data_IF_293844403932
#
_entry.id   IF_293844403932
#
_cell.length_a   1.000
_cell.length_b   1.000
_cell.length_c   1.000
_cell.angle_alpha   90.00
_cell.angle_beta   90.00
_cell.angle_gamma   90.00
#
_symmetry.space_group_name_H-M   'P 1'
#
loop_
_entity.id
_entity.type
_entity.pdbx_description
1 polymer ?
#
# COMPACT_ATOMS: atom_id res chain seq x y z
N UNK A 1 49.81 33.09 -40.56
CA UNK A 1 48.22 33.10 -40.12
C UNK A 1 47.55 32.16 -39.91
N UNK A 2 47.33 31.80 -38.81
CA UNK A 2 47.37 30.82 -38.03
C UNK A 2 45.75 30.45 -37.49
N UNK A 3 44.73 29.17 -38.57
CA UNK A 3 43.78 29.32 -38.13
C UNK A 3 43.43 28.39 -37.02
N UNK A 4 42.99 28.82 -35.74
CA UNK A 4 42.49 28.10 -34.76
C UNK A 4 41.19 27.21 -34.83
N UNK A 5 41.72 25.77 -34.69
CA UNK A 5 40.43 25.30 -34.93
C UNK A 5 39.17 25.08 -33.67
N UNK A 6 38.35 25.64 -33.68
CA UNK A 6 37.40 25.27 -32.83
C UNK A 6 36.64 23.88 -32.73
N UNK A 7 36.58 23.79 -31.55
CA UNK A 7 35.72 22.44 -31.36
C UNK A 7 34.55 22.94 -30.64
N UNK A 8 33.71 22.54 -31.16
CA UNK A 8 32.34 22.14 -30.85
C UNK A 8 32.28 20.86 -30.00
N UNK A 9 32.08 20.80 -28.50
CA UNK A 9 31.40 20.10 -28.07
C UNK A 9 30.18 20.15 -27.69
N UNK A 10 29.80 19.14 -28.14
CA UNK A 10 28.16 18.76 -28.10
C UNK A 10 27.90 18.02 -26.70
N UNK A 11 27.28 19.29 -25.63
CA UNK A 11 26.71 18.34 -24.51
C UNK A 11 24.66 17.93 -24.59
N UNK A 12 24.90 16.55 -24.68
CA UNK A 12 24.20 15.82 -24.80
C UNK A 12 23.27 15.53 -23.41
N UNK A 13 22.32 16.51 -23.31
CA UNK A 13 21.16 16.89 -22.19
C UNK A 13 20.47 15.28 -21.93
N UNK A 14 21.20 14.29 -21.87
CA UNK A 14 19.95 13.25 -21.36
C UNK A 14 18.92 13.57 -20.26
N UNK A 15 17.14 13.64 -21.37
CA UNK A 15 16.28 13.72 -20.42
C UNK A 15 15.27 12.48 -19.75
N UNK A 16 15.95 12.70 -18.69
CA UNK A 16 14.76 11.31 -17.67
C UNK A 16 13.55 11.86 -17.75
N UNK A 17 13.12 11.50 -18.66
CA UNK A 17 11.31 11.40 -18.73
C UNK A 17 10.92 10.46 -17.49
N UNK A 18 10.41 11.01 -16.50
CA UNK A 18 9.92 10.23 -15.42
C UNK A 18 8.58 9.37 -15.92
N UNK A 19 8.55 8.36 -16.70
CA UNK A 19 7.27 7.89 -16.90
C UNK A 19 6.01 8.37 -15.24
N UNK A 20 5.31 8.28 -15.13
CA UNK A 20 4.12 8.04 -14.89
C UNK A 20 4.41 6.79 -13.95
N UNK A 21 4.45 6.42 -13.53
CA UNK A 21 4.71 5.03 -12.40
C UNK A 21 3.16 4.19 -12.59
N UNK A 22 2.72 3.53 -13.57
CA UNK A 22 1.72 2.81 -13.33
C UNK A 22 1.24 1.95 -11.87
N UNK A 23 1.25 2.75 -10.81
CA UNK A 23 1.09 1.90 -9.95
C UNK A 23 -0.22 2.41 -8.79
N UNK A 24 -1.18 1.48 -8.22
CA UNK A 24 -2.09 1.99 -7.29
C UNK A 24 -1.60 3.21 -6.43
N UNK A 25 -2.61 3.49 -5.77
CA UNK A 25 -1.77 4.21 -4.70
C UNK A 25 -1.83 3.76 -3.52
N UNK A 26 -0.63 4.06 -2.80
CA UNK A 26 0.31 3.33 -1.69
C UNK A 26 -0.94 3.59 -0.30
N UNK A 27 -0.59 2.48 0.46
CA UNK A 27 -1.17 2.38 1.56
C UNK A 27 -0.41 2.30 2.80
N UNK A 28 0.20 3.12 3.77
CA UNK A 28 0.57 3.25 5.14
C UNK A 28 -0.02 2.10 5.97
N UNK A 29 0.37 0.89 6.20
CA UNK A 29 -0.11 0.25 7.38
C UNK A 29 0.73 0.36 8.51
N UNK A 30 -0.09 0.45 9.85
CA UNK A 30 0.83 -0.05 11.09
C UNK A 30 -0.11 -0.76 12.26
N UNK A 31 0.76 -1.88 12.12
CA UNK A 31 -0.05 -2.89 12.71
C UNK A 31 0.87 -2.84 14.23
N UNK A 32 -0.27 -2.59 15.34
CA UNK A 32 -0.42 -2.59 17.03
C UNK A 32 -0.89 -3.61 17.76
N UNK A 33 0.87 -4.45 18.29
CA UNK A 33 0.39 -5.49 19.06
C UNK A 33 0.38 -4.90 20.77
N UNK A 34 -1.38 -5.21 20.71
CA UNK A 34 -1.78 -4.50 21.66
C UNK A 34 -1.73 -5.44 23.20
N UNK A 35 -1.66 -7.01 22.61
CA UNK A 35 -1.50 -8.67 23.21
C UNK A 35 -0.64 -8.15 24.46
N UNK A 36 -0.12 -8.86 25.19
CA UNK A 36 1.15 -9.27 26.46
C UNK A 36 2.17 -10.67 25.81
N UNK A 37 2.27 -11.36 24.64
CA UNK A 37 3.07 -12.01 24.05
C UNK A 37 3.51 -11.33 22.09
N UNK A 38 4.10 -12.14 21.92
CA UNK A 38 5.01 -11.51 20.74
C UNK A 38 4.23 -12.11 19.62
N UNK A 39 3.81 -11.12 18.82
CA UNK A 39 2.70 -11.34 17.33
C UNK A 39 3.99 -11.56 16.34
N UNK A 40 2.98 -12.93 15.39
CA UNK A 40 3.99 -13.45 14.70
C UNK A 40 3.32 -13.14 13.33
N UNK A 41 4.12 -12.39 11.79
CA UNK A 41 3.41 -12.25 10.78
C UNK A 41 3.71 -13.59 10.17
N UNK A 42 2.38 -13.91 9.34
CA UNK A 42 2.37 -15.25 8.43
C UNK A 42 1.93 -15.22 6.88
N UNK A 43 2.13 -15.76 6.37
CA UNK A 43 1.97 -15.77 4.78
C UNK A 43 1.51 -17.66 4.34
N UNK A 44 0.20 -17.27 4.20
CA UNK A 44 -0.48 -18.55 4.30
C UNK A 44 -1.44 -18.40 2.68
N UNK A 45 -1.71 -17.56 2.42
CA UNK A 45 -3.12 -17.56 1.16
C UNK A 45 -1.57 -16.53 -0.06
N UNK A 46 -2.48 -16.51 -1.18
CA UNK A 46 -1.73 -15.60 -2.76
C UNK A 46 -1.85 -14.30 -1.66
N UNK A 47 -2.93 -14.09 -1.56
CA UNK A 47 -3.17 -12.78 -0.97
C UNK A 47 -2.20 -11.96 -0.16
N UNK A 48 -2.04 -12.56 0.80
CA UNK A 48 -0.99 -12.01 1.93
C UNK A 48 0.94 -12.20 1.09
N UNK A 49 0.79 -13.55 0.32
CA UNK A 49 2.08 -13.30 -0.46
C UNK A 49 2.44 -11.87 -1.27
N UNK A 50 0.98 -11.12 -2.39
CA UNK A 50 0.87 -10.52 -2.64
C UNK A 50 1.42 -9.30 -1.96
N UNK A 51 0.77 -8.46 -1.08
CA UNK A 51 0.70 -7.97 -0.30
C UNK A 51 2.17 -7.82 0.30
N UNK A 52 2.77 -8.87 0.55
CA UNK A 52 4.33 -8.70 0.95
C UNK A 52 5.39 -8.68 -0.06
N UNK A 53 5.38 -9.02 -1.30
CA UNK A 53 6.09 -8.72 -2.30
C UNK A 53 5.50 -7.18 -2.34
N UNK A 54 4.83 -6.77 -2.37
CA UNK A 54 4.25 -5.21 -2.95
C UNK A 54 4.57 -4.24 -1.67
N UNK A 55 5.35 -4.96 -0.64
CA UNK A 55 5.41 -3.92 0.46
C UNK A 55 6.95 -3.60 0.89
N UNK A 56 7.26 -2.40 1.23
CA UNK A 56 8.67 -2.31 1.63
C UNK A 56 8.64 -0.84 2.68
N UNK A 57 9.30 -0.64 3.63
CA UNK A 57 10.05 -2.20 4.28
C UNK A 57 8.97 -3.13 4.28
N UNK A 58 9.98 -4.44 4.26
CA UNK A 58 8.89 -5.89 4.41
C UNK A 58 8.77 -6.04 6.24
N UNK A 59 7.09 -5.94 6.43
CA UNK A 59 6.68 -6.72 7.88
C UNK A 59 7.52 -7.06 8.92
N UNK A 60 7.30 -6.71 9.55
CA UNK A 60 8.64 -7.74 10.80
C UNK A 60 7.97 -8.97 11.02
N UNK A 61 9.01 -9.95 10.63
CA UNK A 61 8.24 -11.30 11.09
C UNK A 61 7.62 -11.52 12.23
N UNK A 62 8.52 -10.56 13.82
CA UNK A 62 7.80 -10.37 15.13
C UNK A 62 7.50 -9.24 15.64
N UNK A 63 6.53 -8.93 16.33
CA UNK A 63 6.10 -7.49 16.55
C UNK A 63 5.84 -7.87 18.35
N UNK A 64 6.61 -7.69 19.15
CA UNK A 64 7.13 -7.30 20.30
C UNK A 64 5.36 -7.02 21.23
N UNK A 65 5.23 -8.01 22.33
CA UNK A 65 4.27 -7.13 23.21
C UNK A 65 4.47 -5.33 23.26
N UNK A 66 3.02 -5.12 23.17
CA UNK A 66 2.99 -3.36 23.15
C UNK A 66 3.46 -3.17 22.19
N UNK A 67 4.25 -3.35 20.94
CA UNK A 67 4.88 -2.80 20.33
C UNK A 67 4.27 -2.55 18.58
N UNK A 68 4.95 -1.63 17.95
CA UNK A 68 4.27 -1.88 16.26
C UNK A 68 5.11 -2.02 15.15
N UNK A 69 4.49 -2.30 14.12
CA UNK A 69 5.46 -2.03 13.00
C UNK A 69 4.47 -1.64 11.97
N UNK A 70 5.15 -0.82 11.20
CA UNK A 70 5.04 0.26 9.80
C UNK A 70 5.58 -0.19 9.04
N UNK A 71 4.42 -0.36 7.68
CA UNK A 71 5.23 -0.58 6.40
C UNK A 71 4.39 -0.04 5.47
N UNK A 72 4.90 -0.03 3.68
CA UNK A 72 4.41 0.68 2.83
C UNK A 72 3.58 -0.14 1.76
N UNK A 73 2.37 -0.28 1.70
CA UNK A 73 2.16 -1.54 0.26
C UNK A 73 1.54 -0.75 -0.82
N UNK A 74 2.51 -0.91 -1.90
CA UNK A 74 2.01 -0.07 -3.21
C UNK A 74 1.97 -1.17 -4.29
N UNK A 75 0.89 -1.47 -4.71
CA UNK A 75 0.99 -2.67 -6.13
C UNK A 75 0.96 -1.77 -7.25
N UNK A 76 2.10 -2.52 -8.48
CA UNK A 76 2.15 -1.72 -9.73
C UNK A 76 1.86 -2.05 -10.91
N UNK A 77 0.63 -2.53 -10.22
CA UNK A 77 -0.56 -3.49 -11.51
C UNK A 77 -1.58 -2.59 -11.98
N UNK A 78 -2.18 -1.53 -11.20
CA UNK A 78 -3.42 -0.73 -11.41
C UNK A 78 -3.30 0.50 -10.78
N UNK A 79 -3.08 1.29 -11.53
CA UNK A 79 -3.73 3.04 -11.18
C UNK A 79 -4.78 3.09 -10.33
N UNK A 80 -5.87 2.32 -10.42
CA UNK A 80 -7.41 2.69 -9.61
C UNK A 80 -7.32 1.50 -9.06
N UNK A 81 -6.18 0.71 -8.17
CA UNK A 81 -6.65 -0.33 -7.30
C UNK A 81 -5.31 -0.61 -6.72
N UNK A 82 -5.56 -0.66 -5.17
CA UNK A 82 -4.55 -1.26 -4.30
C UNK A 82 -5.23 -1.81 -3.22
N UNK A 83 -4.83 -3.28 -2.21
CA UNK A 83 -5.12 -3.96 -1.45
C UNK A 83 -3.81 -4.06 -0.90
N UNK A 84 -4.00 -4.11 0.60
CA UNK A 84 -3.18 -5.16 1.46
C UNK A 84 -3.66 -5.92 2.37
N UNK A 85 -3.73 -7.05 2.43
CA UNK A 85 -4.12 -8.44 3.14
C UNK A 85 -3.06 -8.73 3.50
N UNK A 86 -2.87 -9.16 5.58
CA UNK A 86 -2.04 -9.19 6.69
C UNK A 86 -2.38 -10.64 7.13
N UNK A 87 -1.69 -11.44 7.99
CA UNK A 87 -2.27 -12.17 9.01
C UNK A 87 -1.26 -11.97 10.47
N UNK A 88 -1.50 -11.98 11.43
CA UNK A 88 -0.23 -11.74 12.52
C UNK A 88 -1.08 -12.96 13.43
N UNK A 89 -0.34 -13.60 14.00
CA UNK A 89 -0.80 -14.61 14.86
C UNK A 89 -0.08 -14.49 16.49
N UNK A 90 -0.48 -14.96 17.76
CA UNK A 90 -0.16 -14.83 19.11
C UNK A 90 -0.55 -16.00 19.74
N UNK A 91 -0.04 -16.69 20.06
CA UNK A 91 -0.56 -17.67 20.85
C UNK A 91 -1.07 -18.29 19.96
N UNK A 92 -2.87 -19.01 20.45
CA UNK A 92 -3.67 -19.60 19.96
C UNK A 92 -4.08 -18.43 19.07
N UNK A 93 -3.87 -17.15 19.06
CA UNK A 93 -4.97 -16.32 18.54
C UNK A 93 -4.72 -15.49 16.94
N UNK A 94 -5.30 -15.60 16.47
CA UNK A 94 -5.21 -14.87 14.90
C UNK A 94 -5.91 -14.23 14.98
N UNK A 95 -5.18 -12.94 13.88
CA UNK A 95 -6.13 -12.01 13.14
C UNK A 95 -5.53 -11.77 11.50
N UNK A 96 -6.42 -11.70 11.13
CA UNK A 96 -6.26 -11.41 9.40
C UNK A 96 -6.85 -9.99 8.81
N UNK A 97 -6.28 -8.77 8.46
CA UNK A 97 -6.68 -7.86 8.17
C UNK A 97 -6.22 -7.44 6.69
N UNK A 98 -7.51 -6.56 6.21
CA UNK A 98 -7.58 -6.46 5.26
C UNK A 98 -7.89 -4.84 4.73
N UNK A 99 -7.28 -4.29 3.90
CA UNK A 99 -7.14 -3.13 3.30
C UNK A 99 -7.87 -2.68 2.04
N UNK A 100 -8.70 -2.07 1.28
CA UNK A 100 -8.73 -1.76 -0.30
C UNK A 100 -8.95 -0.80 -0.52
N UNK A 101 -8.24 -0.04 -1.75
CA UNK A 101 -9.00 0.88 -2.69
C UNK A 101 -9.25 0.65 -3.99
N UNK A 102 -10.84 0.93 -4.27
CA UNK A 102 -10.80 0.75 -6.07
C UNK A 102 -11.61 2.20 -6.29
N UNK A 103 -11.01 2.22 -7.36
CA UNK A 103 -10.98 3.66 -8.47
C UNK A 103 -12.36 3.44 -9.63
N UNK A 104 -13.85 3.05 -9.16
CA UNK A 104 -14.46 2.58 -10.13
C UNK A 104 -14.94 3.93 -10.99
N UNK A 105 -15.06 3.39 -12.46
CA UNK A 105 -16.17 4.52 -13.19
C UNK A 105 -17.88 4.23 -12.82
N UNK A 106 -18.48 5.38 -12.20
CA UNK A 106 -19.48 5.25 -12.43
C UNK A 106 -20.30 5.90 -13.66
N UNK A 107 -21.29 4.45 -14.11
CA UNK A 107 -22.14 4.92 -15.17
C UNK A 107 -23.01 6.27 -15.41
N UNK A 108 -23.22 7.00 -16.56
CA UNK A 108 -23.78 7.91 -16.43
C UNK A 108 -23.42 9.25 -16.67
N UNK A 109 -21.22 8.93 -16.62
CA UNK A 109 -20.35 9.57 -16.73
C UNK A 109 -19.64 10.05 -17.93
N UNK A 110 -19.95 8.88 -18.93
CA UNK A 110 -19.51 8.96 -20.31
C UNK A 110 -19.75 9.69 -21.01
N UNK A 111 -21.01 10.39 -20.92
CA UNK A 111 -22.04 11.48 -21.62
C UNK A 111 -21.53 12.39 -21.65
N UNK A 112 -19.89 12.99 -20.78
CA UNK A 112 -19.43 14.77 -20.92
C UNK A 112 -18.11 14.46 -21.23
N UNK A 113 -18.01 15.39 -22.30
CA UNK A 113 -17.42 15.22 -22.76
C UNK A 113 -15.69 15.78 -21.73
N UNK A 114 -14.89 14.46 -21.79
CA UNK A 114 -13.40 14.80 -20.82
C UNK A 114 -12.65 13.99 -20.02
N UNK A 115 -13.66 12.91 -19.40
CA UNK A 115 -13.03 11.73 -18.83
C UNK A 115 -13.90 11.21 -18.45
N UNK A 116 -13.80 9.96 -17.86
CA UNK A 116 -15.26 9.24 -16.91
C UNK A 116 -14.92 9.67 -15.66
N UNK A 117 -16.08 10.16 -14.82
CA UNK A 117 -16.41 9.88 -13.62
C UNK A 117 -16.11 8.68 -12.90
N UNK A 118 -14.65 9.23 -12.13
CA UNK A 118 -14.23 7.71 -11.10
C UNK A 118 -14.87 8.08 -9.31
N UNK A 119 -15.69 7.15 -8.73
CA UNK A 119 -15.32 7.27 -7.36
C UNK A 119 -14.37 6.41 -6.51
N UNK A 120 -13.88 7.20 -6.07
CA UNK A 120 -12.53 6.17 -5.56
C UNK A 120 -13.30 5.87 -3.95
N UNK A 121 -13.13 4.07 -3.50
CA UNK A 121 -13.82 3.97 -2.97
C UNK A 121 -12.55 3.37 -1.45
N UNK A 122 -12.49 3.63 -0.36
CA UNK A 122 -11.91 2.67 0.68
C UNK A 122 -12.66 1.75 1.51
N UNK A 123 -12.16 0.35 1.56
CA UNK A 123 -12.67 -0.52 2.87
C UNK A 123 -11.52 -1.11 3.81
N UNK A 124 -11.60 -1.31 4.66
CA UNK A 124 -11.18 -2.03 5.72
C UNK A 124 -11.82 -3.67 6.38
N UNK A 125 -11.47 -4.44 6.83
CA UNK A 125 -11.64 -5.57 7.38
C UNK A 125 -10.70 -5.89 8.35
N UNK A 126 -11.63 -6.98 9.58
CA UNK A 126 -10.87 -7.41 10.60
C UNK A 126 -11.13 -8.69 10.69
N UNK A 127 -11.08 -10.01 10.86
CA UNK A 127 -11.26 -11.41 11.13
C UNK A 127 -10.13 -11.80 12.19
N UNK A 128 -10.88 -11.99 13.67
CA UNK A 128 -10.63 -13.02 14.35
C UNK A 128 -10.51 -14.62 14.85
N UNK A 129 -10.22 -15.16 15.39
CA UNK A 129 -9.86 -16.40 15.78
C UNK A 129 -9.07 -16.48 16.68
N UNK A 130 -9.81 -17.79 17.60
CA UNK A 130 -8.95 -18.36 18.65
C UNK A 130 -8.66 -17.76 19.53
N UNK A 131 -10.03 -16.52 19.91
CA UNK A 131 -10.46 -15.73 21.10
C UNK A 131 -9.48 -14.29 20.85
N UNK A 132 -8.90 -13.99 19.61
CA UNK A 132 -8.33 -12.80 19.00
C UNK A 132 -9.30 -11.32 19.25
N UNK A 133 -9.15 -10.25 19.39
CA UNK A 133 -9.48 -9.20 19.27
C UNK A 133 -8.72 -8.15 18.45
N UNK A 134 -9.44 -8.17 17.10
CA UNK A 134 -9.01 -7.60 16.31
C UNK A 134 -9.70 -6.28 15.52
N UNK A 135 -9.06 -4.73 15.01
CA UNK A 135 -9.67 -4.04 14.66
C UNK A 135 -8.92 -3.69 13.69
N UNK A 136 -9.51 -2.96 12.16
CA UNK A 136 -8.89 -2.09 11.48
C UNK A 136 -9.59 -0.81 11.34
N UNK A 137 -8.42 -0.06 11.41
CA UNK A 137 -9.14 1.65 11.31
C UNK A 137 -8.46 2.52 10.44
N UNK A 138 -8.98 2.78 9.31
CA UNK A 138 -8.64 4.13 8.41
C UNK A 138 -8.52 4.82 9.05
N UNK A 139 -6.88 5.51 8.92
CA UNK A 139 -6.74 6.46 10.32
C UNK A 139 -6.76 8.33 9.16
N UNK A 140 -6.45 8.10 7.91
CA UNK A 140 -6.42 9.15 6.95
C UNK A 140 -6.69 8.60 5.57
N UNK A 141 -6.96 9.73 4.64
CA UNK A 141 -7.46 9.62 3.00
C UNK A 141 -6.68 10.45 2.49
N UNK A 142 -6.41 10.33 1.15
CA UNK A 142 -5.71 11.70 0.74
C UNK A 142 -6.74 11.52 -0.66
N UNK A 143 -7.47 12.69 -0.76
CA UNK A 143 -8.49 12.61 -1.94
C UNK A 143 -7.32 13.09 -3.64
N UNK A 144 -6.84 13.65 -3.25
CA UNK A 144 -6.23 14.01 -4.24
C UNK A 144 -4.99 12.75 -5.27
N UNK A 145 -4.13 11.89 -4.15
CA UNK A 145 -3.43 10.62 -4.56
C UNK A 145 -3.94 9.37 -4.58
N UNK A 146 -5.15 9.56 -3.74
CA UNK A 146 -5.93 8.46 -3.20
C UNK A 146 -5.17 7.30 -2.15
N UNK A 147 -3.95 8.07 -1.60
CA UNK A 147 -3.04 7.48 -0.77
C UNK A 147 -3.65 6.97 0.75
N UNK A 148 -3.79 6.30 1.22
CA UNK A 148 -4.05 6.20 2.47
C UNK A 148 -3.70 5.25 3.87
N UNK A 149 -3.60 5.87 5.41
CA UNK A 149 -3.47 4.86 6.67
C UNK A 149 -3.97 3.92 7.11
N UNK A 150 -3.88 3.10 7.50
CA UNK A 150 -4.45 2.00 8.17
C UNK A 150 -3.83 1.70 9.36
N UNK A 151 -4.50 1.42 10.41
CA UNK A 151 -3.96 0.99 11.78
C UNK A 151 -4.72 -0.66 11.96
N UNK A 152 -4.26 -1.30 12.38
CA UNK A 152 -4.54 -2.75 12.90
C UNK A 152 -4.32 -2.81 14.29
N UNK A 153 -5.10 -3.71 15.43
CA UNK A 153 -4.87 -3.67 16.36
C UNK A 153 -4.94 -5.25 16.72
N UNK A 154 -4.34 -5.61 17.27
CA UNK A 154 -4.63 -6.88 17.88
C UNK A 154 -4.20 -7.18 19.26
N UNK A 155 -5.16 -8.06 20.08
CA UNK A 155 -5.18 -8.33 21.10
C UNK A 155 -5.15 -9.81 21.72
#
# INVERSE_FOLDING_TARGET
>A
MTFKKVLLASIVTSMFAAGAAYAGPPVTVTFKNLGNETATYKIITNNEVSTNASTSPKPATTVPAKESDIYRVQNVISPDANAAIVRYTMGSKTCVFGTTFVNTIIPGGLFNPGSPKKAPKWNKSAEGSGGAVCTATITSQSLSTYAWNVEFTMK
#
